data_IF_096376431160
#
_entry.id   IF_096376431160
#
_cell.length_a   1.000
_cell.length_b   1.000
_cell.length_c   1.000
_cell.angle_alpha   90.00
_cell.angle_beta   90.00
_cell.angle_gamma   90.00
#
_symmetry.space_group_name_H-M   'P 1'
#
loop_
_entity.id
_entity.type
_entity.pdbx_description
1 polymer ?
#
# COMPACT_ATOMS: atom_id res chain seq x y z
N UNK A 1 2.74 -0.47 -11.75
CA UNK A 1 2.78 -1.79 -11.53
C UNK A 1 3.58 -2.80 -12.52
N UNK A 2 3.74 -2.98 -13.59
CA UNK A 2 4.50 -3.95 -14.63
C UNK A 2 5.85 -3.93 -13.75
N UNK A 3 6.74 -2.26 -14.00
CA UNK A 3 7.85 -2.07 -13.26
C UNK A 3 8.20 -2.52 -11.84
N UNK A 4 7.07 -2.36 -11.19
CA UNK A 4 7.53 -2.75 -9.84
C UNK A 4 7.42 -4.35 -9.61
N UNK A 5 6.69 -5.01 -10.62
CA UNK A 5 6.28 -6.33 -10.68
C UNK A 5 7.68 -7.30 -10.75
N UNK A 6 8.20 -6.43 -11.89
CA UNK A 6 9.54 -6.69 -12.56
C UNK A 6 10.71 -6.70 -11.58
N UNK A 7 10.59 -5.59 -10.96
CA UNK A 7 12.20 -5.13 -9.95
C UNK A 7 12.05 -6.57 -8.96
N UNK A 8 10.34 -6.81 -8.21
CA UNK A 8 10.52 -7.35 -6.99
C UNK A 8 10.72 -8.66 -7.62
N UNK A 9 9.89 -9.26 -8.39
CA UNK A 9 10.40 -10.55 -9.09
C UNK A 9 11.84 -11.07 -8.86
N UNK A 10 12.88 -9.72 -9.78
CA UNK A 10 14.09 -9.54 -10.01
C UNK A 10 14.73 -10.30 -8.49
N UNK A 11 14.47 -8.99 -7.76
CA UNK A 11 14.98 -8.99 -6.30
C UNK A 11 15.39 -10.67 -5.80
N UNK A 12 13.55 -11.00 -5.47
CA UNK A 12 13.62 -12.10 -5.11
C UNK A 12 14.11 -13.62 -5.78
N UNK A 13 14.65 -13.46 -7.09
CA UNK A 13 15.22 -14.46 -7.68
C UNK A 13 16.72 -14.06 -7.46
N UNK A 14 17.69 -13.07 -7.60
CA UNK A 14 18.90 -12.28 -7.66
C UNK A 14 19.21 -12.78 -6.03
N UNK A 15 18.64 -12.36 -4.95
CA UNK A 15 18.78 -12.36 -3.89
C UNK A 15 18.11 -13.13 -2.78
N UNK A 16 18.33 -15.05 -3.21
CA UNK A 16 17.53 -15.99 -2.47
C UNK A 16 17.19 -15.78 -0.78
N UNK A 17 18.37 -15.23 -0.20
CA UNK A 17 18.46 -14.69 1.03
C UNK A 17 16.83 -13.80 1.32
N UNK A 18 16.34 -13.06 0.92
CA UNK A 18 15.49 -12.42 1.13
C UNK A 18 14.45 -13.35 1.27
N UNK A 19 13.60 -13.01 2.69
CA UNK A 19 12.85 -13.78 3.44
C UNK A 19 11.33 -12.95 3.65
N UNK A 20 11.56 -11.71 3.04
CA UNK A 20 10.06 -11.05 2.93
C UNK A 20 10.22 -9.64 2.18
N UNK A 21 9.09 -9.33 1.49
CA UNK A 21 9.28 -7.91 0.79
C UNK A 21 8.18 -7.39 1.37
N UNK A 22 8.83 -5.67 1.52
CA UNK A 22 8.23 -4.13 2.00
C UNK A 22 8.04 -3.35 0.82
N UNK A 23 7.03 -2.98 1.09
CA UNK A 23 6.95 -1.68 -0.03
C UNK A 23 6.44 -0.69 0.85
N UNK A 24 6.71 0.46 0.89
CA UNK A 24 6.80 1.89 1.31
C UNK A 24 6.63 2.96 0.42
N UNK A 25 5.52 3.48 0.35
CA UNK A 25 5.16 4.87 -0.89
C UNK A 25 4.16 5.38 -0.50
N UNK A 26 3.98 6.61 -1.39
CA UNK A 26 3.03 7.37 -1.29
C UNK A 26 1.90 6.83 -1.64
N UNK A 27 0.58 7.42 -0.98
CA UNK A 27 -0.73 7.41 -1.81
C UNK A 27 -1.67 8.51 -1.49
N UNK A 28 -2.88 8.53 -2.53
CA UNK A 28 -3.98 9.68 -2.17
C UNK A 28 -5.08 8.84 -1.08
N UNK A 29 -5.87 9.60 -0.31
CA UNK A 29 -7.05 8.94 0.07
C UNK A 29 -8.13 8.98 -0.33
N UNK A 30 -8.80 7.70 0.03
CA UNK A 30 -9.94 7.36 -0.44
C UNK A 30 -11.09 7.70 0.45
N UNK A 31 -10.64 8.32 1.72
CA UNK A 31 -12.08 8.31 3.02
C UNK A 31 -11.66 9.69 3.54
N UNK A 32 -12.54 10.65 4.01
CA UNK A 32 -11.69 11.85 4.57
C UNK A 32 -11.42 11.97 5.89
N UNK A 33 -11.83 10.09 6.75
CA UNK A 33 -10.80 10.35 8.31
C UNK A 33 -9.33 10.07 7.68
N UNK A 34 -8.98 10.43 6.75
CA UNK A 34 -7.45 10.30 6.51
C UNK A 34 -6.86 11.84 6.10
N UNK A 35 -5.84 11.91 6.08
CA UNK A 35 -5.50 13.18 6.07
C UNK A 35 -3.33 12.82 5.58
N UNK A 36 -2.57 13.92 5.10
CA UNK A 36 -1.41 14.02 4.60
C UNK A 36 -0.56 13.90 6.21
N UNK A 37 0.47 12.63 5.99
CA UNK A 37 1.07 12.27 6.79
C UNK A 37 0.24 11.27 7.47
N UNK A 38 -0.82 10.48 7.45
CA UNK A 38 -0.94 9.61 8.34
C UNK A 38 -1.22 8.23 6.92
N UNK A 39 -0.26 6.86 7.59
CA UNK A 39 0.45 5.87 7.45
C UNK A 39 -1.02 4.86 7.55
N UNK A 40 -1.19 4.05 6.86
CA UNK A 40 -1.62 2.89 6.37
C UNK A 40 -1.02 2.02 6.19
N UNK A 41 -1.43 0.39 6.65
CA UNK A 41 -0.99 -0.99 6.40
C UNK A 41 -1.72 -1.65 5.94
N UNK A 42 -1.20 -1.97 4.65
CA UNK A 42 -2.30 -2.84 4.08
C UNK A 42 -2.72 -4.24 4.46
N UNK A 43 -3.48 -4.56 4.86
CA UNK A 43 -4.18 -5.68 5.62
C UNK A 43 -4.49 -6.88 3.96
N UNK A 44 -4.72 -5.86 2.68
CA UNK A 44 -4.42 -6.34 1.23
C UNK A 44 -4.53 -5.29 0.76
N UNK A 45 -4.05 -5.85 -0.64
CA UNK A 45 -4.13 -4.92 -1.54
C UNK A 45 -4.67 -5.34 -2.95
N UNK A 46 -5.71 -4.58 -3.17
CA UNK A 46 -6.78 -4.83 -4.22
C UNK A 46 -6.83 -4.05 -5.81
N UNK A 47 -6.60 -5.15 -7.05
CA UNK A 47 -6.35 -4.27 -7.89
C UNK A 47 -6.97 -4.07 -8.77
N UNK A 48 -7.98 -2.60 -8.52
CA UNK A 48 -9.04 -1.90 -9.02
C UNK A 48 -9.54 -2.06 -10.48
N UNK A 49 -8.35 -1.88 -11.10
CA UNK A 49 -8.24 -1.36 -13.09
C UNK A 49 -8.14 -2.74 -13.65
N UNK A 50 -7.83 -3.93 -12.81
CA UNK A 50 -8.08 -5.53 -13.45
C UNK A 50 -9.70 -6.12 -13.38
N UNK A 51 -10.24 -5.70 -14.75
CA UNK A 51 -11.74 -5.75 -14.78
C UNK A 51 -12.01 -7.24 -15.85
N UNK A 52 -12.48 -8.42 -15.20
CA UNK A 52 -12.93 -9.12 -16.21
C UNK A 52 -14.78 -9.73 -16.52
N UNK A 53 -14.52 -8.70 -17.39
CA UNK A 53 -16.29 -7.92 -17.58
C UNK A 53 -16.94 -9.17 -18.08
N UNK A 54 -16.25 -10.01 -19.30
CA UNK A 54 -17.04 -11.70 -19.29
C UNK A 54 -16.79 -12.34 -18.66
N UNK A 55 -16.14 -12.94 -17.08
CA UNK A 55 -16.27 -13.44 -16.44
C UNK A 55 -17.00 -13.05 -14.68
N UNK A 56 -17.55 -12.16 -14.65
CA UNK A 56 -17.95 -11.25 -13.72
C UNK A 56 -17.51 -11.91 -12.22
N UNK A 57 -16.21 -11.76 -12.14
CA UNK A 57 -15.16 -11.90 -11.12
C UNK A 57 -14.96 -11.28 -10.21
N UNK A 58 -14.99 -11.36 -9.16
CA UNK A 58 -14.99 -10.08 -7.87
C UNK A 58 -13.30 -9.25 -8.80
N UNK A 59 -12.72 -8.44 -8.00
CA UNK A 59 -11.88 -7.84 -8.04
C UNK A 59 -10.32 -8.60 -7.77
N UNK A 60 -9.19 -8.54 -8.45
CA UNK A 60 -8.44 -9.79 -7.26
C UNK A 60 -7.49 -8.65 -6.34
N UNK A 61 -7.94 -9.55 -5.47
CA UNK A 61 -7.18 -8.95 -3.56
C UNK A 61 -5.99 -10.50 -3.61
N UNK A 62 -4.77 -9.46 -2.85
CA UNK A 62 -3.75 -9.76 -2.23
C UNK A 62 -3.96 -9.76 -0.76
N UNK A 63 -3.66 -10.80 -0.01
CA UNK A 63 -3.95 -10.31 1.31
C UNK A 63 -2.02 -10.67 1.84
N UNK A 64 -2.02 -9.30 3.02
CA UNK A 64 -0.80 -9.56 3.21
C UNK A 64 -0.60 -10.35 4.08
N UNK A 65 0.25 -11.37 4.43
CA UNK A 65 0.62 -12.21 5.20
C UNK A 65 1.19 -11.65 6.72
N UNK A 66 1.59 -10.12 6.43
CA UNK A 66 2.28 -9.55 8.32
C UNK A 66 1.34 -9.14 8.59
N UNK A 67 1.28 -9.40 9.86
CA UNK A 67 0.14 -8.51 10.71
C UNK A 67 0.75 -7.22 11.19
N UNK A 68 -0.25 -6.34 11.78
CA UNK A 68 0.61 -5.33 12.05
C UNK A 68 0.57 -5.04 13.62
N UNK A 69 1.87 -4.26 14.05
CA UNK A 69 2.49 -4.38 15.36
C UNK A 69 1.14 -3.81 15.96
N UNK A 70 0.89 -4.35 17.04
CA UNK A 70 0.28 -3.47 18.04
C UNK A 70 1.23 -2.77 18.98
N UNK A 71 0.29 -1.80 19.48
CA UNK A 71 0.93 -0.71 19.73
C UNK A 71 2.08 0.28 19.54
N UNK A 72 1.91 0.68 17.99
CA UNK A 72 2.70 1.58 17.14
C UNK A 72 1.82 2.80 17.50
N UNK A 73 2.44 3.59 17.70
CA UNK A 73 1.65 5.02 18.21
C UNK A 73 2.32 5.80 18.13
N UNK A 74 2.49 7.36 17.17
CA UNK A 74 3.10 8.45 16.82
C UNK A 74 2.30 9.70 17.02
N UNK A 75 3.21 10.49 17.69
CA UNK A 75 2.84 12.15 17.55
C UNK A 75 2.67 12.75 16.57
N UNK A 76 1.65 13.20 15.98
CA UNK A 76 1.67 14.38 14.71
C UNK A 76 0.67 13.39 13.79
N UNK A 77 0.74 12.09 13.80
CA UNK A 77 -0.12 11.66 12.27
C UNK A 77 -0.74 9.76 13.03
N UNK A 78 -1.61 9.34 12.54
CA UNK A 78 -2.00 8.07 12.93
C UNK A 78 -1.57 6.96 11.87
N UNK A 79 -1.71 5.53 12.63
CA UNK A 79 -1.53 4.88 11.61
C UNK A 79 -2.60 3.77 11.68
N UNK A 80 -2.75 3.62 10.47
CA UNK A 80 -4.12 2.70 10.34
C UNK A 80 -4.32 1.25 9.91
N UNK A 81 -4.94 0.26 9.71
CA UNK A 81 -5.01 -0.56 8.76
C UNK A 81 -6.42 -0.82 8.83
N UNK A 82 -5.93 -1.59 6.98
CA UNK A 82 -7.18 -1.61 6.23
C UNK A 82 -6.43 -2.03 4.61
N UNK A 83 -7.49 -1.95 3.70
CA UNK A 83 -7.18 -2.42 2.61
C UNK A 83 -6.70 -0.85 1.69
N UNK A 84 -6.15 -1.41 0.45
CA UNK A 84 -5.27 -0.46 -0.25
C UNK A 84 -5.97 -0.77 -1.87
N UNK A 85 -6.50 0.31 -2.09
CA UNK A 85 -6.60 -0.36 -3.88
C UNK A 85 -5.42 0.17 -4.49
N UNK A 86 -5.09 -0.30 -6.13
CA UNK A 86 -3.97 -0.57 -7.09
C UNK A 86 -4.57 -0.33 -8.12
N UNK A 87 -3.90 0.65 -9.25
CA UNK A 87 -3.73 0.58 -10.27
C UNK A 87 -3.16 1.20 -11.20
N UNK A 88 -3.10 1.43 -12.30
CA UNK A 88 -2.39 2.38 -13.37
C UNK A 88 -3.16 3.38 -13.83
N UNK A 89 -3.55 4.38 -12.82
CA UNK A 89 -4.75 5.79 -12.37
C UNK A 89 -4.23 6.83 -11.84
N UNK A 90 -4.09 7.70 -12.29
CA UNK A 90 -4.30 8.76 -11.34
C UNK A 90 -5.91 9.15 -11.09
N UNK A 91 -5.97 8.94 -9.62
CA UNK A 91 -7.33 9.33 -9.10
C UNK A 91 -7.16 11.37 -8.70
N UNK A 92 -7.77 11.49 -9.69
CA UNK A 92 -7.94 13.64 -9.10
C UNK A 92 -9.15 14.09 -9.14
N UNK A 93 -10.43 13.03 -9.14
CA UNK A 93 -12.06 13.44 -9.07
C UNK A 93 -12.07 12.94 -7.87
N UNK A 94 -13.12 13.52 -7.27
CA UNK A 94 -13.92 13.10 -5.46
C UNK A 94 -14.59 11.84 -6.11
N UNK A 95 -15.43 12.02 -7.17
CA UNK A 95 -15.90 10.97 -7.83
C UNK A 95 -15.74 9.66 -7.58
N UNK A 96 -14.82 9.75 -8.71
CA UNK A 96 -13.83 8.17 -9.06
C UNK A 96 -12.93 8.09 -7.48
N UNK A 97 -12.89 8.69 -6.65
CA UNK A 97 -12.32 8.47 -5.51
C UNK A 97 -13.33 7.55 -4.28
N UNK A 98 -14.79 7.77 -4.39
CA UNK A 98 -15.49 7.45 -3.95
C UNK A 98 -16.08 6.25 -4.56
N UNK A 99 -16.37 6.11 -5.98
CA UNK A 99 -16.88 4.89 -6.98
C UNK A 99 -15.40 3.90 -6.50
N UNK A 100 -14.39 4.21 -6.15
CA UNK A 100 -12.90 3.28 -5.65
C UNK A 100 -13.33 2.44 -4.08
N UNK A 101 -13.92 4.24 -3.01
CA UNK A 101 -13.67 3.37 -1.82
C UNK A 101 -15.57 2.58 -2.13
N UNK A 102 -15.99 3.14 -2.30
CA UNK A 102 -17.40 1.72 -2.40
C UNK A 102 -17.48 0.79 -3.23
N UNK A 103 -16.37 0.24 -4.25
CA UNK A 103 -16.52 -0.57 -4.76
C UNK A 103 -15.49 -2.30 -3.81
N UNK A 104 -14.53 -1.47 -3.27
CA UNK A 104 -13.15 -1.44 -2.98
C UNK A 104 -13.20 -1.48 -1.42
N UNK A 105 -13.51 -0.88 -0.75
CA UNK A 105 -13.19 -0.28 0.65
C UNK A 105 -12.09 0.01 0.59
N UNK A 106 -11.48 0.38 0.16
CA UNK A 106 -9.99 0.41 0.01
C UNK A 106 -9.64 2.19 1.07
N UNK A 107 -9.08 2.03 2.19
CA UNK A 107 -9.05 3.54 2.67
C UNK A 107 -7.90 4.46 1.43
N UNK A 108 -7.03 3.89 0.80
CA UNK A 108 -6.02 4.69 0.12
C UNK A 108 -6.33 4.08 -1.31
N UNK A 109 -5.36 5.00 -2.31
CA UNK A 109 -4.81 4.45 -3.68
C UNK A 109 -3.60 4.32 -4.36
N UNK A 110 -2.54 4.14 -4.72
CA UNK A 110 -1.67 3.67 -4.93
C UNK A 110 -1.39 2.82 -6.63
N UNK A 111 -0.43 3.17 -7.05
CA UNK A 111 -0.04 2.63 -8.38
C UNK A 111 0.89 1.19 -8.20
N UNK A 112 1.52 0.84 -7.17
CA UNK A 112 2.50 -0.21 -7.27
C UNK A 112 2.05 -1.60 -6.97
N UNK A 113 1.59 -1.39 -6.17
CA UNK A 113 0.81 -2.46 -4.93
C UNK A 113 0.29 -3.74 -5.61
N UNK A 114 -0.10 -4.12 -6.62
CA UNK A 114 -0.58 -4.68 -7.07
C UNK A 114 0.35 -6.11 -7.73
N UNK A 115 1.14 -4.78 -8.64
CA UNK A 115 2.77 -5.13 -9.09
C UNK A 115 3.53 -6.57 -8.25
N UNK A 116 3.58 -5.48 -7.15
CA UNK A 116 4.29 -5.88 -5.63
C UNK A 116 3.75 -7.07 -5.11
N UNK A 117 2.70 -7.13 -4.75
CA UNK A 117 1.61 -8.17 -4.06
C UNK A 117 1.69 -9.60 -5.62
N UNK A 118 1.34 -9.08 -6.52
CA UNK A 118 1.72 -10.43 -7.64
C UNK A 118 2.78 -11.24 -7.28
N UNK A 119 4.14 -10.09 -7.55
CA UNK A 119 5.44 -10.83 -7.66
C UNK A 119 5.91 -11.60 -6.24
N UNK A 120 5.26 -10.89 -5.43
CA UNK A 120 5.91 -11.14 -4.18
C UNK A 120 5.13 -12.87 -3.82
N UNK A 121 3.92 -13.07 -4.39
CA UNK A 121 3.45 -14.53 -4.28
C UNK A 121 3.69 -15.46 -5.63
N UNK A 122 4.13 -14.81 -6.60
CA UNK A 122 4.98 -15.94 -7.98
C UNK A 122 6.28 -16.29 -7.09
N UNK A 123 6.86 -15.58 -6.29
CA UNK A 123 7.93 -16.06 -5.63
C UNK A 123 8.04 -16.72 -4.18
N UNK A 124 6.72 -17.05 -3.91
CA UNK A 124 6.51 -17.63 -2.50
C UNK A 124 6.78 -16.60 -1.25
N UNK A 125 6.98 -15.29 -1.28
CA UNK A 125 7.62 -14.40 -0.77
C UNK A 125 6.24 -14.04 0.31
N UNK A 126 6.40 -13.97 1.63
CA UNK A 126 5.20 -12.48 2.29
C UNK A 126 5.64 -11.64 2.10
N UNK A 127 4.38 -10.71 2.11
CA UNK A 127 4.89 -9.23 1.60
C UNK A 127 3.71 -8.45 2.66
N UNK A 128 4.60 -6.79 2.70
CA UNK A 128 3.78 -6.21 3.88
C UNK A 128 3.72 -4.82 2.68
N UNK A 129 2.62 -4.04 2.24
CA UNK A 129 2.60 -2.53 1.81
C UNK A 129 2.17 -1.71 2.55
N UNK A 130 2.57 -1.02 2.60
CA UNK A 130 2.50 0.71 4.04
C UNK A 130 2.40 1.71 2.63
N UNK A 131 1.37 2.26 3.13
CA UNK A 131 1.32 3.58 2.22
C UNK A 131 0.82 4.93 3.24
N UNK A 132 2.06 5.56 2.54
CA UNK A 132 2.06 7.08 3.68
C UNK A 132 0.80 8.35 2.68
N UNK A 133 -0.09 8.98 3.28
CA UNK A 133 -0.78 9.74 2.88
C UNK A 133 -0.43 11.15 2.40
N UNK A 134 -0.56 11.09 1.21
CA UNK A 134 0.47 12.61 0.48
C UNK A 134 -1.10 13.39 0.15
N UNK A 135 -2.02 13.26 -0.14
CA UNK A 135 -3.05 13.50 -1.02
C UNK A 135 -4.74 13.27 -0.82
N UNK A 136 -5.42 14.04 -1.02
CA UNK A 136 -6.68 13.31 -0.70
C UNK A 136 -7.87 13.03 -2.08
N UNK A 137 -6.63 12.69 -3.08
CA UNK A 137 -7.21 11.77 -4.51
C UNK A 137 -8.49 12.74 -5.15
N UNK A 138 -8.45 14.01 -5.34
CA UNK A 138 -9.13 14.77 -5.55
C UNK A 138 -8.48 15.54 -6.66
N UNK A 139 -9.36 16.58 -7.18
CA UNK A 139 -8.64 17.84 -8.48
C UNK A 139 -7.53 18.61 -7.81
N UNK A 140 -7.44 18.28 -6.08
CA UNK A 140 -5.94 19.85 -5.64
C UNK A 140 -4.74 18.31 -5.34
N UNK A 141 -5.41 16.79 -5.46
CA UNK A 141 -3.99 16.00 -5.59
C UNK A 141 -2.65 16.12 -5.71
N UNK A 142 -2.74 17.31 -7.09
CA UNK A 142 -1.10 17.33 -7.42
C UNK A 142 -0.19 18.76 -6.55
N UNK A 143 -1.05 19.62 -6.10
CA UNK A 143 -0.73 20.51 -5.05
C UNK A 143 -0.31 19.84 -4.03
N UNK A 144 -1.52 19.04 -3.27
CA UNK A 144 -1.27 18.45 -1.98
C UNK A 144 0.13 17.37 -2.16
N UNK A 145 -0.21 16.50 -3.30
CA UNK A 145 0.94 15.77 -3.31
C UNK A 145 2.41 16.40 -2.81
N UNK A 146 2.87 17.52 -3.84
CA UNK A 146 4.08 18.23 -3.87
C UNK A 146 4.18 18.77 -2.10
N UNK A 147 3.63 19.49 -1.78
CA UNK A 147 3.57 19.93 -0.89
C UNK A 147 3.53 19.27 0.88
N UNK A 148 3.37 17.86 0.47
CA UNK A 148 3.12 16.82 1.97
C UNK A 148 4.10 15.62 1.92
N UNK A 149 4.64 15.62 0.71
CA UNK A 149 5.65 14.59 -0.04
C UNK A 149 6.74 14.14 0.95
N UNK A 150 7.25 15.78 1.29
CA UNK A 150 8.77 15.70 2.82
C UNK A 150 8.34 15.28 3.69
N UNK A 151 7.18 15.76 4.24
CA UNK A 151 6.79 15.59 5.98
C UNK A 151 5.99 13.85 5.98
N UNK A 152 5.56 13.88 4.98
CA UNK A 152 4.83 12.18 4.65
C UNK A 152 5.67 11.32 4.70
N UNK A 153 6.79 11.15 3.69
CA UNK A 153 7.84 10.32 3.68
C UNK A 153 8.69 10.28 4.87
N UNK A 154 8.86 11.38 5.47
CA UNK A 154 9.29 11.05 7.06
C UNK A 154 8.79 10.31 7.81
N UNK A 155 7.42 10.91 8.21
CA UNK A 155 6.49 9.49 8.96
C UNK A 155 6.75 8.50 8.92
N UNK A 156 6.54 7.84 7.00
CA UNK A 156 6.88 6.60 6.47
C UNK A 156 8.45 6.09 7.68
N UNK A 157 9.45 7.09 6.72
CA UNK A 157 10.49 6.50 7.74
C UNK A 157 10.50 6.13 8.96
N UNK A 158 9.61 6.64 10.34
CA UNK A 158 9.60 6.88 11.46
C UNK A 158 8.89 5.11 11.59
N UNK A 159 7.93 5.09 10.96
CA UNK A 159 6.72 3.54 10.75
C UNK A 159 7.97 2.80 10.33
N UNK A 160 8.67 2.89 9.39
CA UNK A 160 9.53 1.99 9.04
C UNK A 160 10.87 1.06 9.73
N UNK A 161 11.53 2.42 10.49
CA UNK A 161 12.28 2.29 11.49
C UNK A 161 12.06 1.85 13.22
N UNK A 162 10.73 1.86 13.46
CA UNK A 162 9.45 1.31 14.36
C UNK A 162 9.39 -0.40 14.34
N UNK A 163 8.88 -0.42 12.72
CA UNK A 163 9.13 -2.31 12.48
C UNK A 163 10.49 -2.54 12.69
N UNK A 164 11.59 -2.37 11.72
CA UNK A 164 12.75 -2.81 12.37
C UNK A 164 13.13 -3.36 13.46
N UNK A 165 12.98 -1.96 14.25
CA UNK A 165 13.92 -2.01 15.30
C UNK A 165 13.11 -2.71 16.77
N UNK A 166 11.84 -3.13 16.56
CA UNK A 166 10.99 -3.97 17.06
C UNK A 166 11.27 -5.62 16.85
N UNK A 167 11.84 -6.04 16.12
CA UNK A 167 12.04 -6.91 15.34
C UNK A 167 11.08 -7.69 14.63
N UNK A 168 9.71 -7.27 14.40
CA UNK A 168 8.33 -7.25 13.93
C UNK A 168 8.69 -7.93 12.56
N UNK A 169 10.00 -7.33 11.97
CA UNK A 169 9.76 -7.53 10.34
C UNK A 169 10.40 -9.24 10.27
N UNK A 170 11.06 -9.40 11.47
CA UNK A 170 11.71 -11.08 11.59
C UNK A 170 11.13 -12.02 12.25
N UNK A 171 9.59 -12.06 12.70
CA UNK A 171 9.16 -13.25 13.08
C UNK A 171 7.84 -13.65 12.37
N UNK A 172 8.56 -13.46 10.71
CA UNK A 172 7.72 -14.63 9.69
C UNK A 172 8.49 -15.92 9.54
N UNK A 173 7.93 -16.52 10.96
CA UNK A 173 7.90 -17.83 10.65
C UNK A 173 7.11 -19.23 9.13
N UNK A 174 8.02 -19.35 8.72
CA UNK A 174 7.27 -20.27 7.67
C UNK A 174 5.96 -21.26 7.99
N UNK A 175 4.71 -20.81 7.88
CA UNK A 175 3.73 -22.10 7.94
C UNK A 175 3.55 -22.48 6.46
#
# INVERSE_FOLDING_TARGET
>A
KVQTALTTQRLFIEIPTLQVGLLLGTSGALTPELRPGDVVFGESTIEHDFRMIFLSRPLPQFRSAIGFPEGLSFEGFQCVRGAIASGDEDVVSIDRARELFETTRALVVAWEGAGFARASLACRKPFLEIRVVTDSADHLATDQFRQHLQSSLRNGTKVFLALHGSGSLGKFSNN
#
